data_IF_934744729774
#
_entry.id   IF_934744729774
#
_cell.length_a   1.000
_cell.length_b   1.000
_cell.length_c   1.000
_cell.angle_alpha   90.00
_cell.angle_beta   90.00
_cell.angle_gamma   90.00
#
_symmetry.space_group_name_H-M   'P 1'
#
loop_
_entity.id
_entity.type
_entity.pdbx_description
1 polymer ?
#
# COMPACT_ATOMS: atom_id res chain seq x y z
N UNK A 1 -12.21 -5.52 11.88
CA UNK A 1 -13.13 -5.08 11.97
C UNK A 1 -12.49 -3.10 11.39
N UNK A 2 -13.28 -2.41 10.98
CA UNK A 2 -12.56 -1.10 10.65
C UNK A 2 -13.78 0.20 11.25
N UNK A 3 -13.57 0.96 11.48
CA UNK A 3 -14.84 1.90 12.22
C UNK A 3 -14.54 3.43 11.62
N UNK A 4 -14.92 4.38 11.20
CA UNK A 4 -14.25 5.53 10.87
C UNK A 4 -15.19 6.75 12.22
N UNK A 5 -14.26 7.66 12.60
CA UNK A 5 -15.30 8.43 13.69
C UNK A 5 -14.38 9.27 14.49
N UNK A 6 -14.54 9.61 15.33
CA UNK A 6 -13.93 11.04 16.21
C UNK A 6 -13.62 10.46 17.15
N UNK A 7 -12.21 10.88 17.54
CA UNK A 7 -11.82 10.96 19.37
C UNK A 7 -11.05 11.87 19.45
N UNK A 8 -10.38 12.20 21.04
CA UNK A 8 -9.28 12.61 21.80
C UNK A 8 -10.03 14.49 21.77
N UNK A 9 -11.03 14.67 21.86
CA UNK A 9 -11.84 15.79 22.34
C UNK A 9 -12.85 15.90 23.48
N UNK A 10 -13.37 16.48 24.14
CA UNK A 10 -14.16 16.76 25.34
C UNK A 10 -15.63 16.64 24.95
N UNK A 11 -16.19 17.06 23.60
CA UNK A 11 -17.19 17.39 23.29
C UNK A 11 -18.57 16.25 23.95
N UNK A 12 -19.44 16.20 23.90
CA UNK A 12 -20.21 15.10 23.53
C UNK A 12 -20.71 14.70 22.46
N UNK A 13 -20.58 13.68 22.12
CA UNK A 13 -21.61 13.13 20.47
C UNK A 13 -21.54 13.90 19.46
N UNK A 14 -20.30 14.03 19.04
CA UNK A 14 -19.76 14.79 17.83
C UNK A 14 -20.54 14.32 16.67
N UNK A 15 -20.21 15.13 15.10
CA UNK A 15 -21.28 14.95 14.46
C UNK A 15 -20.03 15.64 13.23
N UNK A 16 -19.95 15.19 12.41
CA UNK A 16 -19.16 15.95 11.67
C UNK A 16 -18.92 17.21 11.12
N UNK A 17 -20.37 17.99 11.68
CA UNK A 17 -20.56 19.72 11.54
C UNK A 17 -19.94 20.21 12.64
N UNK A 18 -19.87 19.16 14.03
CA UNK A 18 -19.11 19.68 14.83
C UNK A 18 -17.80 18.79 15.76
N UNK A 19 -17.54 18.07 15.08
CA UNK A 19 -16.72 17.57 15.93
C UNK A 19 -15.27 18.35 16.11
N UNK A 20 -14.87 18.84 15.02
CA UNK A 20 -13.67 20.08 15.10
C UNK A 20 -13.80 21.33 16.11
N UNK A 21 -14.87 22.00 16.51
CA UNK A 21 -15.16 22.63 17.70
C UNK A 21 -14.97 22.53 18.89
N UNK A 22 -14.70 20.82 18.84
CA UNK A 22 -15.48 20.14 20.47
C UNK A 22 -13.91 19.55 20.35
N UNK A 23 -13.06 19.77 19.52
CA UNK A 23 -11.89 19.29 19.43
C UNK A 23 -11.30 17.77 19.55
N UNK A 24 -12.01 17.14 18.83
CA UNK A 24 -11.98 15.88 18.17
C UNK A 24 -10.92 15.89 17.34
N UNK A 25 -10.54 14.96 16.64
CA UNK A 25 -9.72 14.69 15.54
C UNK A 25 -10.73 13.56 14.74
N UNK A 26 -10.45 13.56 13.48
CA UNK A 26 -10.94 12.34 12.75
C UNK A 26 -9.94 11.24 12.89
N UNK A 27 -10.52 9.80 13.14
CA UNK A 27 -10.06 8.64 13.38
C UNK A 27 -10.78 7.53 13.12
N UNK A 28 -9.73 6.06 12.91
CA UNK A 28 -10.35 5.26 12.60
C UNK A 28 -10.00 4.00 14.11
N UNK A 29 -11.32 3.51 14.67
CA UNK A 29 -10.88 2.00 15.39
C UNK A 29 -11.02 1.00 14.51
N UNK A 30 -9.47 0.42 14.89
CA UNK A 30 -9.21 -1.08 14.76
C UNK A 30 -9.44 -2.16 15.51
N UNK A 31 -10.70 -2.92 14.78
CA UNK A 31 -11.09 -3.54 16.12
C UNK A 31 -10.16 -5.73 15.34
N UNK A 32 -8.77 -6.11 16.01
CA UNK A 32 -7.97 -6.84 15.46
C UNK A 32 -7.95 -8.14 16.48
N UNK A 33 -8.10 -9.11 16.07
CA UNK A 33 -7.34 -10.55 16.90
C UNK A 33 -6.01 -10.76 16.93
N UNK A 34 -5.19 -9.94 18.18
CA UNK A 34 -3.60 -10.57 17.89
C UNK A 34 -3.04 -11.78 17.45
N UNK A 35 -4.21 -13.04 17.43
CA UNK A 35 -3.27 -14.28 17.52
C UNK A 35 -3.53 -14.43 15.37
N UNK A 36 -3.69 -13.33 14.90
CA UNK A 36 -4.04 -13.34 13.14
C UNK A 36 -3.02 -11.90 12.63
N UNK A 37 -2.83 -10.69 13.65
CA UNK A 37 -1.96 -9.91 13.21
C UNK A 37 -1.63 -8.90 14.42
N UNK A 38 -0.31 -9.21 14.25
CA UNK A 38 0.48 -8.00 15.56
C UNK A 38 0.20 -6.66 15.58
N UNK A 39 0.05 -5.80 16.65
CA UNK A 39 -0.59 -4.29 16.92
C UNK A 39 0.96 -3.90 15.69
N UNK A 40 2.03 -4.25 15.93
CA UNK A 40 3.43 -3.59 15.25
C UNK A 40 2.62 -3.55 13.61
N UNK A 41 2.10 -4.55 12.68
CA UNK A 41 1.73 -4.41 12.14
C UNK A 41 0.77 -3.34 11.58
N UNK A 42 -0.25 -3.32 12.11
CA UNK A 42 -1.04 -2.12 12.63
C UNK A 42 -0.28 -0.73 12.76
N UNK A 43 0.56 -0.52 13.87
CA UNK A 43 0.66 0.90 13.64
C UNK A 43 2.21 0.55 11.99
N UNK A 44 2.70 -0.03 11.50
CA UNK A 44 3.03 -0.23 10.17
C UNK A 44 2.22 0.22 9.11
N UNK A 45 0.80 -0.42 8.81
CA UNK A 45 0.37 0.62 8.26
C UNK A 45 -0.44 1.68 8.50
N UNK A 46 -0.31 2.11 9.55
CA UNK A 46 -0.64 3.65 9.73
C UNK A 46 0.14 4.20 9.60
N UNK A 47 2.06 4.22 9.68
CA UNK A 47 3.08 5.29 8.87
C UNK A 47 2.93 5.01 7.63
N UNK A 48 2.57 4.21 6.99
CA UNK A 48 2.79 4.03 5.22
C UNK A 48 1.65 4.69 4.59
N UNK A 49 0.53 5.24 5.41
CA UNK A 49 -1.10 6.41 5.06
C UNK A 49 -0.40 7.69 5.97
N UNK A 50 0.26 8.02 6.00
CA UNK A 50 0.47 9.65 6.74
C UNK A 50 1.53 9.82 6.51
N UNK A 51 1.73 11.85 6.37
CA UNK A 51 3.05 12.59 6.48
C UNK A 51 3.19 12.25 8.36
N UNK A 52 4.07 11.81 8.72
CA UNK A 52 4.22 11.69 10.19
C UNK A 52 4.87 12.89 10.97
N UNK A 53 5.61 13.93 10.10
CA UNK A 53 6.48 15.02 9.99
C UNK A 53 4.98 16.46 10.09
N UNK A 54 3.89 16.07 9.55
CA UNK A 54 2.95 17.58 9.34
C UNK A 54 1.92 17.46 10.78
N UNK A 55 2.50 18.65 11.19
CA UNK A 55 2.04 19.31 12.34
C UNK A 55 0.38 19.96 12.42
N UNK A 56 0.34 20.17 10.88
CA UNK A 56 -0.69 21.13 10.51
C UNK A 56 -1.97 20.97 9.92
N UNK A 57 -1.99 19.52 9.35
CA UNK A 57 -2.77 18.49 8.67
C UNK A 57 -2.19 17.53 8.24
N UNK A 58 -3.17 16.78 7.54
CA UNK A 58 -2.92 16.13 6.38
C UNK A 58 -2.90 16.04 4.90
N UNK A 59 -1.61 16.23 4.31
CA UNK A 59 -2.26 16.36 2.52
C UNK A 59 -2.82 17.80 1.95
N UNK A 60 -3.82 17.44 1.61
CA UNK A 60 -4.81 18.72 1.20
C UNK A 60 -5.45 19.15 2.99
N UNK A 61 -5.80 18.37 3.39
CA UNK A 61 -6.41 18.30 4.88
C UNK A 61 -6.07 19.46 5.65
N UNK A 62 -6.41 20.22 5.82
CA UNK A 62 -5.69 21.03 7.31
C UNK A 62 -6.46 21.49 8.01
N UNK A 63 -6.06 21.91 9.30
CA UNK A 63 -6.46 21.95 10.65
C UNK A 63 -6.32 21.05 11.78
N UNK A 64 -6.37 21.40 12.95
CA UNK A 64 -5.79 20.92 14.24
C UNK A 64 -6.30 19.29 13.93
N UNK A 65 -7.78 19.14 13.52
CA UNK A 65 -8.63 18.00 13.76
C UNK A 65 -7.80 16.98 12.24
N UNK A 66 -6.72 17.71 11.60
CA UNK A 66 -6.56 16.34 10.68
C UNK A 66 -4.72 16.10 10.99
N UNK A 67 -4.58 16.44 12.39
CA UNK A 67 -3.05 16.05 12.88
C UNK A 67 -3.45 14.54 12.84
N UNK A 68 -2.10 13.87 13.14
CA UNK A 68 -1.94 12.63 13.16
C UNK A 68 -1.58 11.83 14.26
N UNK A 69 -2.16 10.97 15.05
CA UNK A 69 -2.30 10.40 16.39
C UNK A 69 -2.29 8.75 16.63
N UNK A 70 -1.87 8.36 17.66
CA UNK A 70 -2.43 7.20 17.62
C UNK A 70 -2.65 7.04 19.97
N UNK A 71 -3.91 6.32 19.33
CA UNK A 71 -4.72 6.15 20.37
C UNK A 71 -4.26 4.89 21.60
N UNK A 72 -3.71 4.75 22.78
CA UNK A 72 -3.35 3.37 23.36
C UNK A 72 -4.47 3.22 24.11
N UNK A 73 -4.79 1.80 24.49
CA UNK A 73 -5.88 1.44 25.06
C UNK A 73 -5.13 0.97 26.19
N UNK A 74 -4.09 0.75 26.39
CA UNK A 74 -2.98 0.28 27.57
C UNK A 74 -1.43 0.54 27.88
N UNK A 75 -0.69 -0.01 28.68
CA UNK A 75 0.48 0.29 28.75
C UNK A 75 1.33 -0.45 27.76
N UNK A 76 1.52 -1.34 27.31
CA UNK A 76 2.01 -2.09 26.47
C UNK A 76 1.79 -1.72 24.94
N UNK A 77 0.53 -1.39 24.59
CA UNK A 77 0.04 -0.44 23.38
C UNK A 77 1.18 1.25 23.22
N UNK A 78 0.73 1.20 24.47
CA UNK A 78 1.86 2.60 24.48
C UNK A 78 3.35 2.61 24.16
N UNK A 79 3.46 1.35 24.61
CA UNK A 79 4.96 1.25 24.68
C UNK A 79 5.55 0.60 23.13
N UNK A 80 4.46 -0.04 23.13
CA UNK A 80 5.08 -0.70 21.45
C UNK A 80 4.85 0.39 20.32
N UNK A 81 4.25 1.22 20.44
CA UNK A 81 3.90 3.11 19.56
C UNK A 81 4.95 3.98 19.57
N UNK A 82 5.41 3.68 21.03
CA UNK A 82 6.51 4.37 21.72
C UNK A 82 7.61 4.23 20.90
N UNK A 83 7.76 3.08 20.60
CA UNK A 83 8.79 2.12 20.05
C UNK A 83 9.40 2.41 18.82
N UNK A 84 7.99 2.37 17.83
CA UNK A 84 7.35 2.66 16.62
C UNK A 84 8.19 3.45 16.28
N UNK A 85 7.41 4.75 16.55
CA UNK A 85 7.62 5.87 16.68
C UNK A 85 9.08 6.35 16.55
N UNK A 86 9.79 5.37 17.19
CA UNK A 86 11.47 6.21 17.46
C UNK A 86 12.12 5.55 16.72
N UNK A 87 11.60 4.31 15.89
CA UNK A 87 12.51 3.72 14.99
C UNK A 87 12.47 4.33 13.75
N UNK A 88 11.17 4.69 13.58
CA UNK A 88 10.63 5.82 12.15
C UNK A 88 11.50 6.98 12.39
N UNK A 89 11.36 7.27 13.38
CA UNK A 89 12.37 8.74 13.48
C UNK A 89 14.10 8.21 13.39
N UNK A 90 14.86 7.08 13.46
CA UNK A 90 15.72 6.68 13.80
C UNK A 90 16.66 5.99 11.90
N UNK A 91 15.15 6.11 11.19
CA UNK A 91 15.56 5.42 10.07
C UNK A 91 15.95 6.29 8.65
N UNK A 92 15.82 7.27 8.89
CA UNK A 92 16.35 8.58 8.13
C UNK A 92 15.38 8.58 6.65
N UNK A 93 13.95 8.19 7.04
CA UNK A 93 13.36 8.73 6.21
C UNK A 93 12.52 9.61 5.90
N UNK A 94 12.77 10.59 6.85
CA UNK A 94 11.97 12.11 7.04
C UNK A 94 12.81 12.94 7.43
N UNK A 95 13.37 14.30 6.73
CA UNK A 95 14.03 15.39 7.09
C UNK A 95 13.51 15.74 8.48
N UNK A 96 12.57 15.81 8.35
CA UNK A 96 11.90 16.62 9.35
C UNK A 96 11.33 16.01 10.93
N UNK A 97 11.49 16.11 12.23
CA UNK A 97 11.17 15.14 13.04
C UNK A 97 9.50 14.65 13.21
N UNK A 98 9.52 13.59 13.54
CA UNK A 98 7.81 12.72 13.93
C UNK A 98 7.22 13.77 14.85
N UNK A 99 5.88 14.10 14.17
CA UNK A 99 5.21 14.87 15.11
C UNK A 99 3.74 14.66 15.82
N UNK A 100 3.67 12.82 14.83
CA UNK A 100 2.57 12.44 15.60
C UNK A 100 2.67 12.13 17.09
N UNK A 101 1.03 12.61 17.28
CA UNK A 101 0.78 12.35 19.00
C UNK A 101 0.91 10.63 19.84
N UNK A 102 1.31 10.42 20.47
CA UNK A 102 0.50 9.05 21.65
C UNK A 102 0.29 9.78 22.57
N UNK A 103 -0.81 9.22 22.25
CA UNK A 103 -2.27 9.65 23.11
C UNK A 103 -2.99 8.78 24.03
N UNK A 104 -3.35 8.49 25.02
CA UNK A 104 -4.14 7.36 25.84
C UNK A 104 -5.95 7.77 25.16
N UNK A 105 -6.15 6.33 25.08
CA UNK A 105 -7.40 6.49 24.38
C UNK A 105 -8.56 7.08 25.94
N UNK A 106 -9.84 7.65 25.48
CA UNK A 106 -11.07 8.08 26.16
C UNK A 106 -12.03 7.85 26.10
N UNK A 107 -12.36 7.84 24.48
CA UNK A 107 -13.81 7.28 23.96
C UNK A 107 -13.63 7.41 22.37
N UNK A 108 -14.62 6.86 21.57
CA UNK A 108 -14.60 6.88 20.39
C UNK A 108 -16.12 7.51 20.15
N UNK A 109 -16.28 8.13 19.20
CA UNK A 109 -17.39 8.26 18.80
C UNK A 109 -17.34 7.82 16.82
N UNK A 110 -18.43 6.98 16.37
CA UNK A 110 -18.54 6.20 15.46
C UNK A 110 -19.00 7.95 14.55
N UNK A 111 -18.27 8.29 13.18
CA UNK A 111 -19.05 8.63 12.35
C UNK A 111 -20.09 8.51 11.54
N UNK A 112 -20.65 8.99 10.77
CA UNK A 112 -21.70 9.18 10.46
C UNK A 112 -21.78 8.26 8.98
N UNK A 113 -22.96 7.20 9.11
CA UNK A 113 -23.11 5.86 8.13
C UNK A 113 -22.62 6.12 6.45
N UNK A 114 -22.02 7.30 5.69
CA UNK A 114 -21.76 7.91 4.62
C UNK A 114 -20.16 7.78 4.56
N UNK A 115 -19.55 7.80 6.17
CA UNK A 115 -18.02 7.81 6.12
C UNK A 115 -17.68 6.67 6.33
N UNK A 116 -18.50 5.25 6.33
CA UNK A 116 -18.24 3.96 6.74
C UNK A 116 -18.23 3.11 5.70
N UNK A 117 -16.84 2.86 5.15
CA UNK A 117 -16.52 2.07 3.95
C UNK A 117 -16.44 3.15 2.49
N UNK A 118 -16.00 4.44 2.94
CA UNK A 118 -16.04 4.94 1.70
C UNK A 118 -15.50 4.73 0.69
N UNK A 119 -13.99 4.51 0.78
CA UNK A 119 -13.31 3.95 0.04
C UNK A 119 -14.24 2.91 -0.95
N UNK A 120 -14.27 2.22 -0.46
CA UNK A 120 -15.65 0.93 -1.11
C UNK A 120 -16.32 1.24 -1.82
N UNK A 121 -17.81 2.31 -1.04
CA UNK A 121 -18.78 2.58 -1.62
C UNK A 121 -18.60 3.82 -2.76
N UNK A 122 -17.15 4.18 -2.81
CA UNK A 122 -17.04 5.21 -3.50
C UNK A 122 -15.65 5.50 -3.90
N UNK A 123 -15.41 4.42 -4.63
CA UNK A 123 -13.63 3.59 -5.21
C UNK A 123 -13.40 5.03 -6.14
N UNK A 124 -14.03 5.72 -7.03
CA UNK A 124 -13.13 6.36 -8.09
C UNK A 124 -13.03 8.11 -7.23
N UNK A 125 -14.08 8.33 -6.64
CA UNK A 125 -14.20 9.88 -5.94
C UNK A 125 -12.75 9.70 -4.83
N UNK A 126 -12.60 8.97 -4.08
CA UNK A 126 -11.35 7.93 -3.02
C UNK A 126 -10.56 8.21 -3.86
N UNK A 127 -10.11 7.69 -4.60
CA UNK A 127 -8.89 7.47 -5.69
C UNK A 127 -8.31 8.67 -6.23
N UNK A 128 -9.64 10.00 -6.71
CA UNK A 128 -9.37 11.35 -7.47
C UNK A 128 -9.10 12.23 -5.84
N UNK A 129 -9.63 11.61 -5.39
CA UNK A 129 -9.46 12.53 -3.94
C UNK A 129 -7.82 12.66 -2.79
N UNK A 130 -7.31 10.95 -3.33
CA UNK A 130 -5.80 10.52 -2.81
C UNK A 130 -5.05 10.88 -4.18
N UNK A 131 -5.27 10.73 -5.27
CA UNK A 131 -3.93 11.78 -6.38
C UNK A 131 -4.34 13.37 -6.04
N UNK A 132 -5.23 13.61 -6.45
CA UNK A 132 -5.42 15.84 -6.09
C UNK A 132 -4.66 15.47 -4.92
N UNK A 133 -4.59 14.68 -3.71
CA UNK A 133 -4.25 15.95 -2.17
C UNK A 133 -2.80 15.53 -2.14
N UNK A 134 -2.26 15.22 -3.48
CA UNK A 134 -0.98 14.66 -3.22
C UNK A 134 -0.11 13.49 -1.81
N UNK A 135 -1.03 13.01 -1.80
CA UNK A 135 -0.72 11.76 -0.56
C UNK A 135 -0.01 10.91 -1.64
N UNK A 136 -0.86 9.99 -2.64
CA UNK A 136 0.17 9.30 -3.09
C UNK A 136 1.64 9.45 -3.51
N UNK A 137 1.39 10.60 -3.86
CA UNK A 137 3.16 11.21 -4.75
C UNK A 137 3.92 11.36 -3.69
N UNK A 138 3.73 11.78 -2.05
CA UNK A 138 4.74 11.65 -0.87
C UNK A 138 5.01 10.37 -0.71
N UNK A 139 4.02 9.60 -0.55
CA UNK A 139 4.23 8.13 -0.26
C UNK A 139 5.22 7.27 -0.79
N UNK A 140 4.51 7.63 -2.16
CA UNK A 140 5.35 7.01 -3.11
C UNK A 140 7.22 7.67 -3.28
N UNK A 141 7.27 8.32 -2.98
CA UNK A 141 8.95 9.54 -2.57
C UNK A 141 9.51 9.05 -1.00
N UNK A 142 8.69 8.72 -0.09
CA UNK A 142 9.20 8.27 1.03
C UNK A 142 9.30 6.77 1.09
N UNK A 143 8.54 5.82 0.98
CA UNK A 143 8.61 4.82 0.69
C UNK A 143 9.10 3.59 0.15
N UNK A 144 9.89 4.18 -1.29
CA UNK A 144 9.90 3.73 -1.96
C UNK A 144 11.71 3.30 -1.67
N UNK A 145 11.27 2.19 -1.82
CA UNK A 145 12.77 1.23 -1.49
C UNK A 145 14.23 2.13 -2.04
N UNK A 146 14.83 2.40 -1.24
CA UNK A 146 16.16 3.04 -1.66
C UNK A 146 16.81 1.80 -2.12
N UNK A 147 17.15 1.71 -3.29
CA UNK A 147 17.85 0.49 -3.92
C UNK A 147 18.90 -0.31 -2.89
N UNK A 148 19.51 1.28 -2.19
CA UNK A 148 20.70 0.84 -1.94
C UNK A 148 20.57 0.37 -0.08
N UNK A 149 19.37 0.56 0.36
CA UNK A 149 19.07 0.15 1.80
C UNK A 149 18.66 -1.15 2.14
N UNK A 150 18.60 -2.13 2.86
CA UNK A 150 18.58 -3.02 3.16
C UNK A 150 16.98 -3.03 3.67
N UNK A 151 15.98 -3.87 3.16
CA UNK A 151 14.69 -3.67 3.51
C UNK A 151 14.20 -4.00 4.90
N UNK A 152 13.34 -3.02 5.21
CA UNK A 152 13.03 -2.64 7.43
C UNK A 152 12.59 -4.18 7.34
N UNK A 153 12.18 -5.24 6.86
CA UNK A 153 11.74 -6.33 7.61
C UNK A 153 13.06 -7.35 7.45
N UNK A 154 14.14 -7.42 6.68
CA UNK A 154 15.09 -8.00 6.79
C UNK A 154 15.20 -9.28 6.02
N UNK A 155 13.50 -9.24 5.08
CA UNK A 155 13.09 -10.21 3.83
C UNK A 155 13.76 -9.58 2.80
N UNK A 156 15.10 -9.73 2.06
CA UNK A 156 16.12 -9.88 1.01
C UNK A 156 15.39 -10.72 -0.02
N UNK A 157 14.04 -9.91 -1.08
CA UNK A 157 14.06 -10.44 -1.91
C UNK A 157 15.09 -10.74 -2.91
N UNK A 158 15.71 -11.94 -3.34
CA UNK A 158 16.90 -11.96 -4.16
C UNK A 158 16.61 -12.82 -4.89
N UNK A 159 16.89 -12.74 -6.63
CA UNK A 159 17.51 -14.02 -7.22
C UNK A 159 17.80 -15.07 -7.06
N UNK A 160 17.50 -16.27 -6.58
CA UNK A 160 18.31 -17.31 -6.31
C UNK A 160 19.32 -17.85 -8.23
N UNK A 161 20.19 -18.77 -7.64
CA UNK A 161 21.03 -19.22 -8.71
C UNK A 161 20.32 -19.97 -9.48
N UNK A 162 21.10 -19.98 -10.17
CA UNK A 162 20.07 -20.60 -12.30
C UNK A 162 19.58 -21.85 -11.87
N UNK A 163 20.94 -22.95 -11.33
CA UNK A 163 20.29 -23.97 -10.62
C UNK A 163 19.27 -24.23 -9.89
N UNK A 164 19.35 -23.57 -8.87
CA UNK A 164 17.93 -23.67 -7.74
C UNK A 164 16.52 -23.21 -8.94
N UNK A 165 16.40 -22.15 -9.47
CA UNK A 165 15.30 -21.52 -10.51
C UNK A 165 14.72 -23.00 -10.96
N UNK A 166 15.97 -23.97 -12.18
CA UNK A 166 15.21 -24.90 -12.81
C UNK A 166 14.80 -25.89 -12.24
N UNK A 167 15.65 -25.87 -10.81
CA UNK A 167 14.51 -26.90 -9.36
C UNK A 167 13.41 -26.66 -8.79
N UNK A 168 13.07 -25.58 -8.79
CA UNK A 168 12.32 -24.93 -8.46
C UNK A 168 11.03 -24.39 -9.22
N UNK A 169 11.18 -24.00 -10.37
CA UNK A 169 10.29 -23.46 -11.38
C UNK A 169 10.13 -24.55 -12.57
N UNK A 170 8.58 -24.39 -12.76
CA UNK A 170 7.95 -25.19 -13.97
C UNK A 170 8.93 -24.89 -15.22
N UNK A 171 9.15 -25.65 -16.36
CA UNK A 171 9.55 -25.39 -17.52
C UNK A 171 8.88 -24.13 -17.49
N UNK A 172 7.76 -23.79 -18.10
CA UNK A 172 6.74 -22.31 -18.66
C UNK A 172 6.86 -21.36 -17.53
N UNK A 173 7.03 -21.68 -16.43
CA UNK A 173 7.38 -20.72 -15.66
C UNK A 173 8.79 -19.97 -15.59
N UNK A 174 10.03 -20.75 -15.79
CA UNK A 174 11.19 -20.59 -16.15
C UNK A 174 10.97 -19.88 -17.57
N UNK A 175 10.25 -20.14 -18.63
CA UNK A 175 10.53 -19.89 -19.74
C UNK A 175 10.21 -18.66 -19.72
N UNK A 176 8.88 -17.93 -19.06
CA UNK A 176 8.26 -16.41 -19.21
C UNK A 176 9.27 -15.89 -17.81
N UNK A 177 9.64 -16.09 -17.15
CA UNK A 177 10.35 -15.51 -15.82
C UNK A 177 11.70 -14.71 -17.08
N UNK A 178 12.54 -15.98 -17.13
CA UNK A 178 13.81 -15.89 -17.40
C UNK A 178 14.11 -16.06 -19.06
N UNK A 179 13.47 -16.17 -19.59
CA UNK A 179 13.53 -16.21 -21.25
C UNK A 179 12.68 -15.63 -21.46
N UNK A 180 12.03 -14.44 -21.31
CA UNK A 180 10.79 -13.65 -22.19
C UNK A 180 9.67 -14.54 -23.04
N UNK A 181 9.38 -15.49 -22.09
CA UNK A 181 8.30 -16.56 -22.71
C UNK A 181 6.82 -15.95 -22.52
N UNK A 182 5.84 -16.36 -23.43
CA UNK A 182 4.74 -16.07 -22.72
C UNK A 182 3.90 -16.95 -23.07
N UNK A 183 2.94 -16.88 -21.43
CA UNK A 183 2.30 -17.98 -21.42
C UNK A 183 0.74 -18.18 -22.02
N UNK A 184 0.01 -19.35 -22.76
CA UNK A 184 -1.33 -18.81 -23.46
C UNK A 184 -1.99 -18.01 -22.99
N UNK A 185 -3.20 -17.62 -23.72
CA UNK A 185 -3.82 -16.64 -23.52
C UNK A 185 -4.99 -17.37 -23.09
N UNK A 186 -6.06 -17.00 -22.06
CA UNK A 186 -7.06 -17.81 -21.23
C UNK A 186 -6.73 -19.50 -20.86
N UNK A 187 -5.20 -19.66 -20.33
CA UNK A 187 -4.60 -21.21 -19.92
C UNK A 187 -3.56 -20.45 -19.38
N UNK A 188 -3.60 -19.67 -18.30
CA UNK A 188 -2.74 -19.54 -17.23
C UNK A 188 -3.42 -19.08 -16.09
N UNK A 189 -2.86 -19.36 -15.29
CA UNK A 189 -3.23 -19.79 -13.14
C UNK A 189 -4.10 -18.39 -12.81
N UNK A 190 -3.88 -17.51 -13.49
CA UNK A 190 -4.77 -15.97 -12.63
C UNK A 190 -5.35 -15.51 -13.59
N UNK A 191 -5.43 -15.43 -15.14
CA UNK A 191 -6.39 -14.52 -16.08
C UNK A 191 -7.69 -14.16 -15.74
N UNK A 192 -8.74 -15.62 -15.43
CA UNK A 192 -9.77 -15.07 -14.91
C UNK A 192 -9.70 -15.54 -12.83
N UNK A 193 -8.80 -15.40 -12.45
CA UNK A 193 -8.58 -15.48 -10.67
C UNK A 193 -9.27 -13.90 -10.42
N UNK A 194 -10.30 -14.48 -9.44
CA UNK A 194 -11.46 -13.01 -8.63
C UNK A 194 -11.14 -13.22 -7.42
N UNK A 195 -9.95 -14.04 -6.62
CA UNK A 195 -10.04 -13.90 -5.12
C UNK A 195 -9.09 -12.74 -4.43
N UNK A 196 -9.31 -11.81 -3.39
CA UNK A 196 -8.99 -11.30 -3.03
C UNK A 196 -7.45 -11.53 -2.78
N UNK A 197 -6.01 -11.04 -2.74
CA UNK A 197 -5.36 -11.62 -2.42
C UNK A 197 -3.70 -10.35 -3.33
N UNK A 198 -2.26 -10.57 -2.86
CA UNK A 198 -1.66 -10.53 -3.58
C UNK A 198 -0.81 -11.05 -4.91
N UNK A 199 -0.23 -10.82 -5.97
CA UNK A 199 0.47 -11.47 -6.60
C UNK A 199 2.26 -11.34 -6.69
N UNK A 200 2.42 -12.12 -5.99
CA UNK A 200 4.36 -11.93 -5.68
C UNK A 200 5.01 -12.60 -6.65
N UNK A 201 5.96 -12.51 -7.41
CA UNK A 201 6.93 -13.01 -8.16
C UNK A 201 7.36 -14.66 -7.90
N UNK A 202 6.98 -15.38 -8.64
CA UNK A 202 7.37 -17.16 -8.28
C UNK A 202 8.89 -16.96 -8.09
N UNK A 203 9.89 -15.64 -8.91
CA UNK A 203 11.29 -16.56 -8.56
C UNK A 203 11.52 -15.72 -7.05
N UNK A 204 11.78 -14.52 -6.89
CA UNK A 204 11.95 -13.34 -5.77
C UNK A 204 10.83 -13.61 -4.40
N UNK A 205 9.89 -14.12 -4.19
CA UNK A 205 8.48 -13.63 -3.31
C UNK A 205 7.93 -12.17 -3.09
N UNK A 206 8.85 -11.53 -3.83
CA UNK A 206 8.26 -9.55 -3.98
C UNK A 206 7.60 -9.71 -4.57
N UNK A 207 6.12 -8.52 -3.63
CA UNK A 207 5.07 -8.48 -4.02
C UNK A 207 5.09 -7.30 -5.38
N UNK A 208 4.19 -7.92 -6.19
CA UNK A 208 4.56 -7.36 -7.25
C UNK A 208 2.98 -6.68 -7.78
N UNK A 209 1.62 -6.67 -7.59
CA UNK A 209 0.54 -6.53 -7.89
C UNK A 209 -0.85 -7.10 -6.88
N UNK A 210 -2.17 -5.80 -6.68
CA UNK A 210 -2.62 -6.26 -5.92
C UNK A 210 -3.81 -6.99 -6.47
N UNK A 211 -5.10 -7.23 -6.07
CA UNK A 211 -6.36 -8.04 -6.52
C UNK A 211 -7.18 -7.07 -6.79
N UNK A 212 -6.47 -6.13 -6.09
CA UNK A 212 -7.95 -4.55 -5.92
C UNK A 212 -7.41 -3.55 -7.12
N UNK A 213 -6.50 -3.93 -7.88
CA UNK A 213 -5.76 -3.36 -8.90
C UNK A 213 -6.12 -4.35 -10.41
N UNK A 214 -6.76 -5.20 -10.18
CA UNK A 214 -6.79 -6.48 -11.37
C UNK A 214 -8.49 -6.18 -11.92
N UNK A 215 -8.27 -6.03 -13.07
CA UNK A 215 -9.33 -5.63 -14.35
C UNK A 215 -9.58 -7.26 -15.56
N UNK A 216 -10.29 -7.43 -16.00
CA UNK A 216 -10.81 -8.24 -17.48
C UNK A 216 -10.30 -6.89 -18.67
N UNK A 217 -9.08 -7.73 -18.67
CA UNK A 217 -8.90 -6.88 -20.49
C UNK A 217 -9.46 -7.71 -21.53
N UNK A 218 -10.03 -8.92 -21.22
CA UNK A 218 -10.63 -9.37 -22.39
C UNK A 218 -9.31 -9.97 -23.22
N UNK A 219 -7.73 -9.60 -22.87
CA UNK A 219 -7.12 -10.16 -23.58
C UNK A 219 -6.29 -11.93 -23.13
N UNK A 220 -6.73 -12.51 -22.08
CA UNK A 220 -6.46 -13.72 -21.68
C UNK A 220 -5.16 -13.49 -20.80
N UNK A 221 -4.99 -12.60 -20.11
CA UNK A 221 -3.32 -12.78 -19.44
C UNK A 221 -4.45 -11.55 -18.19
N UNK A 222 -3.69 -11.76 -16.92
CA UNK A 222 -3.56 -10.83 -15.76
C UNK A 222 -3.08 -9.83 -16.27
N UNK A 223 -4.30 -8.64 -16.04
CA UNK A 223 -4.07 -7.31 -16.28
C UNK A 223 -4.17 -6.69 -15.26
N UNK A 224 -3.40 -5.54 -14.70
CA UNK A 224 -3.21 -4.84 -13.54
C UNK A 224 -3.17 -3.07 -13.72
N UNK A 225 -4.19 -2.13 -13.17
CA UNK A 225 -3.80 -0.75 -13.40
C UNK A 225 -3.01 -0.01 -13.03
N UNK A 226 -2.09 -1.03 -11.67
CA UNK A 226 -0.60 -0.15 -11.10
C UNK A 226 -0.16 -1.51 -10.38
N UNK A 227 0.73 -1.37 -10.10
CA UNK A 227 2.03 -2.59 -9.06
C UNK A 227 1.33 -2.01 -7.55
N UNK A 228 1.69 -2.82 -7.09
CA UNK A 228 1.34 -2.46 -5.89
C UNK A 228 2.14 -1.98 -4.75
N UNK A 229 3.70 -2.14 -5.36
CA UNK A 229 5.18 -1.86 -4.56
C UNK A 229 5.81 -1.06 -5.96
N UNK A 230 5.43 -0.12 -6.39
CA UNK A 230 6.27 0.72 -7.78
C UNK A 230 8.00 0.75 -7.84
N UNK A 231 8.25 0.41 -5.92
CA UNK A 231 9.60 0.21 -6.15
C UNK A 231 10.42 -1.50 -6.54
N UNK A 232 9.16 -2.50 -6.70
CA UNK A 232 9.62 -4.26 -7.02
C UNK A 232 9.39 -3.94 -8.71
N UNK A 233 9.09 -2.72 -9.17
CA UNK A 233 8.63 -2.88 -11.12
C UNK A 233 10.16 -2.28 -11.33
N UNK A 234 10.54 -2.74 -12.36
CA UNK A 234 11.27 -2.15 -13.38
C UNK A 234 10.75 -1.96 -14.33
N UNK A 235 10.94 -1.08 -15.28
CA UNK A 235 10.17 -0.56 -16.88
C UNK A 235 11.81 -0.57 -17.32
N UNK A 236 11.45 -1.89 -18.77
CA UNK A 236 12.51 -1.32 -19.65
C UNK A 236 11.85 -1.38 -21.37
N UNK A 237 12.61 -0.20 -22.17
CA UNK A 237 12.66 -0.63 -23.53
C UNK A 237 12.77 -1.78 -24.39
N UNK A 238 11.30 -2.32 -24.39
CA UNK A 238 11.12 -3.34 -25.48
C UNK A 238 11.27 -3.09 -27.17
N UNK A 239 11.91 -3.77 -27.79
CA UNK A 239 11.97 -2.92 -29.50
C UNK A 239 11.85 -3.95 -30.30
N UNK A 240 11.65 -5.41 -30.07
CA UNK A 240 11.34 -6.81 -30.44
C UNK A 240 10.24 -6.56 -31.09
N UNK A 241 10.08 -7.36 -32.60
CA UNK A 241 9.16 -7.31 -33.34
C UNK A 241 8.43 -5.85 -34.22
N UNK A 242 9.52 -5.47 -34.26
CA UNK A 242 9.20 -4.23 -34.79
C UNK A 242 8.50 -3.06 -34.28
N UNK A 243 8.05 -2.93 -32.90
CA UNK A 243 7.44 -2.25 -31.91
C UNK A 243 8.45 -1.97 -31.63
N UNK A 244 7.98 -0.39 -30.75
CA UNK A 244 8.95 -0.21 -29.26
C UNK A 244 7.38 -0.51 -28.05
N UNK A 245 7.64 -1.17 -26.96
CA UNK A 245 6.88 -1.65 -26.31
C UNK A 245 7.55 -1.29 -24.67
N UNK A 246 6.75 -0.66 -23.53
CA UNK A 246 7.55 -0.75 -22.17
C UNK A 246 7.29 -2.23 -21.93
N UNK A 247 8.30 -3.14 -21.22
CA UNK A 247 8.53 -4.57 -20.46
C UNK A 247 8.54 -3.65 -19.35
N UNK A 248 7.65 -4.68 -18.09
CA UNK A 248 8.00 -4.78 -17.18
C UNK A 248 8.34 -6.27 -15.83
N UNK A 249 9.06 -5.65 -15.63
CA UNK A 249 9.72 -6.99 -14.94
C UNK A 249 9.97 -6.35 -13.45
N UNK A 250 10.20 -7.84 -12.85
CA UNK A 250 10.37 -7.88 -11.12
C UNK A 250 11.68 -7.41 -10.49
N UNK A 251 11.98 -6.50 -9.73
CA UNK A 251 13.32 -5.99 -9.59
C UNK A 251 14.08 -6.65 -9.15
N UNK A 252 13.64 -7.42 -7.93
CA UNK A 252 14.41 -8.59 -7.77
C UNK A 252 14.87 -10.01 -8.37
N UNK A 253 13.88 -10.64 -8.51
CA UNK A 253 13.99 -11.59 -9.39
C UNK A 253 14.09 -11.36 -11.20
N UNK A 254 14.37 -9.80 -10.89
CA UNK A 254 14.51 -10.04 -12.43
C UNK A 254 13.41 -10.81 -13.85
N UNK A 255 12.38 -10.95 -13.49
CA UNK A 255 11.52 -11.87 -13.96
C UNK A 255 10.72 -11.51 -14.72
N UNK A 256 10.34 -11.16 -16.26
CA UNK A 256 9.31 -11.02 -17.08
C UNK A 256 8.32 -10.86 -16.66
N UNK A 257 7.03 -9.74 -16.10
CA UNK A 257 5.82 -9.70 -15.78
C UNK A 257 5.07 -9.50 -16.95
N UNK A 258 5.28 -9.09 -18.52
CA UNK A 258 4.35 -8.30 -19.45
C UNK A 258 5.19 -6.82 -19.67
N UNK A 259 3.86 -6.45 -20.62
CA UNK A 259 4.44 -4.77 -21.00
C UNK A 259 2.99 -3.65 -20.43
N UNK A 260 3.38 -2.84 -20.64
CA UNK A 260 2.30 -1.63 -20.13
C UNK A 260 1.93 -0.91 -21.24
N UNK A 261 0.45 -0.97 -21.64
CA UNK A 261 -0.11 -0.65 -22.52
C UNK A 261 -1.17 0.38 -21.74
N UNK A 262 -1.59 1.41 -23.29
CA UNK A 262 -2.31 2.86 -23.00
C UNK A 262 -3.51 2.55 -23.17
N UNK A 263 -4.42 1.25 -23.24
CA UNK A 263 -5.19 1.81 -23.35
C UNK A 263 -6.55 0.80 -21.68
N UNK A 264 -6.10 0.88 -20.94
CA UNK A 264 -6.31 0.66 -19.55
C UNK A 264 -7.66 1.31 -19.22
N UNK A 265 -8.25 0.98 -18.14
CA UNK A 265 -9.66 1.82 -17.54
C UNK A 265 -8.81 2.79 -16.68
N UNK A 266 -9.77 3.91 -16.91
CA UNK A 266 -9.23 5.21 -16.06
C UNK A 266 -9.64 4.59 -14.39
N UNK A 267 -8.44 5.56 -13.52
CA UNK A 267 -8.41 6.63 -13.63
C UNK A 267 -6.68 6.75 -14.43
N UNK A 268 -5.81 5.31 -14.48
CA UNK A 268 -4.38 5.36 -15.16
C UNK A 268 -4.48 5.35 -16.50
N UNK A 269 -5.02 4.86 -16.84
CA UNK A 269 -4.96 4.47 -18.47
C UNK A 269 -4.20 3.36 -18.61
N UNK A 270 -3.78 2.40 -17.92
CA UNK A 270 -2.87 1.48 -18.24
C UNK A 270 -3.28 -0.08 -18.01
#
# INVERSE_FOLDING_TARGET
>A
QVVSGYTGGTGPNPTYETYEEQGHIEAVQVFYDPAQIAYEKILDAFWRHIDPTDAGGQFADRGRHYRTAIFYHDDEQKRVAEKSRGKLGESGRFDRPIVTEILKFTKFHAAEAYHQDYSRKNPLQYRYYRYGSGRDTFLDKVWKPNPSAPNPDGNTYRKPDGQTLRSRLTPLQFEVTQQNGTEPAFHNAYWDNKEEGIYVDVVSGEPLFSSLDKYDSGTGWPSFTRPLEPGNIVEKEDRSLFMSRTEVRSRAGDSHLGHVFPDGPAPTGL
#
